data_IF_447288000684
#
_entry.id   IF_447288000684
#
_cell.length_a   1.000
_cell.length_b   1.000
_cell.length_c   1.000
_cell.angle_alpha   90.00
_cell.angle_beta   90.00
_cell.angle_gamma   90.00
#
_symmetry.space_group_name_H-M   'P 1'
#
loop_
_entity.id
_entity.type
_entity.pdbx_description
1 polymer ?
#
# COMPACT_ATOMS: atom_id res chain seq x y z
N UNK A 1 -3.61 27.67 3.75
CA UNK A 1 -4.77 26.35 3.05
C UNK A 1 -5.57 26.56 2.49
N UNK A 2 -6.48 27.76 1.57
CA UNK A 2 -7.39 28.07 1.29
C UNK A 2 -7.23 28.29 0.07
N UNK A 3 -5.53 29.04 -0.52
CA UNK A 3 -5.22 28.76 -1.68
C UNK A 3 -4.64 27.98 -2.27
N UNK A 4 -4.58 26.31 -1.52
CA UNK A 4 -4.09 25.86 -1.84
C UNK A 4 -5.81 24.61 -2.09
N UNK A 5 -6.39 25.16 -1.67
CA UNK A 5 -7.55 24.26 -2.32
C UNK A 5 -8.11 24.39 -3.25
N UNK A 6 -7.99 25.59 -3.52
CA UNK A 6 -8.62 26.67 -4.94
C UNK A 6 -7.99 25.74 -6.02
N UNK A 7 -6.27 25.42 -6.07
CA UNK A 7 -5.59 25.24 -7.12
C UNK A 7 -5.99 23.74 -7.40
N UNK A 8 -6.44 22.96 -6.36
CA UNK A 8 -6.78 21.60 -6.96
C UNK A 8 -8.31 21.62 -7.82
N UNK A 9 -9.49 22.33 -6.98
CA UNK A 9 -10.44 22.34 -7.42
C UNK A 9 -10.22 22.75 -9.14
N UNK A 10 -9.38 23.59 -9.18
CA UNK A 10 -9.28 24.71 -11.13
C UNK A 10 -8.46 22.84 -11.22
N UNK A 11 -7.49 22.30 -10.82
CA UNK A 11 -7.00 21.32 -11.38
C UNK A 11 -8.28 20.40 -11.52
N UNK A 12 -8.87 19.66 -10.99
CA UNK A 12 -10.27 18.73 -11.12
C UNK A 12 -11.04 19.14 -12.26
N UNK A 13 -11.35 20.12 -12.37
CA UNK A 13 -12.39 21.14 -13.77
C UNK A 13 -12.17 20.81 -14.49
N UNK A 14 -12.93 19.87 -15.06
CA UNK A 14 -13.64 19.28 -16.37
C UNK A 14 -12.73 17.77 -16.65
N UNK A 15 -12.45 17.10 -15.83
CA UNK A 15 -11.70 15.90 -15.44
C UNK A 15 -12.88 14.66 -15.51
N UNK A 16 -12.61 13.47 -16.01
CA UNK A 16 -13.41 12.49 -15.49
C UNK A 16 -12.99 11.68 -14.67
N UNK A 17 -11.67 11.58 -14.23
CA UNK A 17 -11.06 10.84 -13.06
C UNK A 17 -9.68 11.51 -12.39
N UNK A 18 -9.62 11.61 -11.26
CA UNK A 18 -8.26 11.69 -10.54
C UNK A 18 -8.03 10.88 -9.96
N UNK A 19 -6.64 10.62 -9.52
CA UNK A 19 -5.95 9.57 -9.22
C UNK A 19 -4.91 10.21 -8.15
N UNK A 20 -4.97 10.14 -6.98
CA UNK A 20 -4.51 10.72 -5.91
C UNK A 20 -2.75 9.61 -5.95
N UNK A 21 -1.65 10.02 -5.88
CA UNK A 21 -0.47 9.11 -5.35
C UNK A 21 0.30 10.29 -4.38
N UNK A 22 -0.63 10.59 -3.55
CA UNK A 22 0.24 12.10 -2.38
C UNK A 22 0.21 10.78 -1.34
N UNK A 23 0.71 11.48 -0.21
CA UNK A 23 0.42 11.02 1.09
C UNK A 23 -0.84 10.36 1.73
N UNK A 24 -1.43 9.82 2.13
CA UNK A 24 -2.74 8.96 2.62
C UNK A 24 -3.72 10.09 3.11
N UNK A 25 -2.84 11.05 3.93
CA UNK A 25 -3.91 12.20 5.09
C UNK A 25 -4.61 12.89 4.13
N UNK A 26 -4.20 12.88 3.24
CA UNK A 26 -4.50 13.77 1.88
C UNK A 26 -6.14 13.15 0.97
N UNK A 27 -5.82 11.99 1.30
CA UNK A 27 -7.14 11.36 0.61
C UNK A 27 -8.43 11.28 0.63
N UNK A 28 -8.74 11.66 1.74
CA UNK A 28 -9.79 12.05 2.49
C UNK A 28 -10.50 13.38 1.81
N UNK A 29 -9.71 14.79 1.91
CA UNK A 29 -10.20 15.92 1.72
C UNK A 29 -9.69 15.79 0.03
N UNK A 30 -9.09 14.90 -0.48
CA UNK A 30 -9.12 14.99 -2.40
C UNK A 30 -10.15 13.75 -2.88
N UNK A 31 -10.67 13.28 -2.23
CA UNK A 31 -12.03 12.61 -2.81
C UNK A 31 -13.34 13.57 -2.35
N UNK A 32 -13.66 14.36 -1.27
CA UNK A 32 -14.91 15.27 -1.21
C UNK A 32 -14.29 16.37 -2.09
N UNK A 33 -13.04 16.60 -2.79
CA UNK A 33 -12.96 17.96 -3.76
C UNK A 33 -13.18 17.32 -5.00
N UNK A 34 -12.99 15.83 -5.08
CA UNK A 34 -13.36 15.32 -6.68
C UNK A 34 -15.07 15.43 -6.60
N UNK A 35 -15.55 14.59 -5.55
CA UNK A 35 -17.09 14.72 -6.02
C UNK A 35 -17.97 16.20 -5.88
N UNK A 36 -17.27 17.26 -5.14
CA UNK A 36 -17.41 18.49 -5.36
C UNK A 36 -17.52 19.15 -6.31
N UNK A 37 -16.60 18.34 -7.67
CA UNK A 37 -16.64 18.72 -8.97
C UNK A 37 -16.97 18.12 -9.93
N UNK A 38 -18.17 16.88 -9.44
CA UNK A 38 -17.95 15.52 -10.78
C UNK A 38 -17.47 14.70 -11.15
N UNK A 39 -15.86 14.62 -10.28
CA UNK A 39 -14.86 13.91 -10.83
C UNK A 39 -15.05 12.41 -10.08
N UNK A 40 -14.76 11.66 -11.05
CA UNK A 40 -14.61 10.24 -10.06
C UNK A 40 -13.00 10.18 -9.56
N UNK A 41 -13.03 9.56 -8.33
CA UNK A 41 -11.71 9.16 -7.69
C UNK A 41 -11.31 8.20 -7.29
N UNK A 42 -10.09 7.69 -7.06
CA UNK A 42 -8.92 6.21 -6.74
C UNK A 42 -7.82 7.21 -6.22
N UNK A 43 -7.23 6.10 -5.45
CA UNK A 43 -5.74 6.28 -4.47
C UNK A 43 -5.35 5.14 -4.25
N UNK A 44 -3.84 5.16 -4.02
CA UNK A 44 -3.20 4.61 -4.06
C UNK A 44 -2.75 3.78 -2.17
N UNK A 45 -4.39 4.70 -1.37
CA UNK A 45 -4.50 3.95 -0.22
C UNK A 45 -3.36 3.94 1.22
N UNK A 46 -3.50 3.20 2.20
CA UNK A 46 -2.37 2.85 2.95
C UNK A 46 -2.61 2.84 4.58
N UNK A 47 -3.74 3.37 4.49
CA UNK A 47 -4.25 4.34 6.34
C UNK A 47 -6.05 3.37 6.63
N UNK A 48 -6.01 3.03 7.50
CA UNK A 48 -7.71 2.08 7.43
C UNK A 48 -8.99 3.42 8.08
N UNK A 49 -7.97 3.78 8.73
CA UNK A 49 -8.92 5.15 8.93
C UNK A 49 -9.24 6.45 8.24
N UNK A 50 -8.20 6.56 6.99
CA UNK A 50 -8.26 7.57 5.99
C UNK A 50 -9.50 6.77 4.88
N UNK A 51 -9.26 5.40 4.77
CA UNK A 51 -10.49 4.74 4.30
C UNK A 51 -11.97 4.79 4.35
N UNK A 52 -11.59 4.52 5.87
CA UNK A 52 -13.36 4.82 6.67
C UNK A 52 -14.02 6.15 6.34
N UNK A 53 -13.00 7.03 6.38
CA UNK A 53 -13.38 8.53 6.02
C UNK A 53 -13.57 8.41 4.47
N UNK A 54 -13.17 8.34 3.72
CA UNK A 54 -13.51 8.07 2.27
C UNK A 54 -14.99 7.22 2.19
N UNK A 55 -15.23 6.37 2.78
CA UNK A 55 -16.31 5.56 2.51
C UNK A 55 -17.43 6.17 3.30
N UNK A 56 -17.01 7.00 4.10
CA UNK A 56 -18.49 7.91 4.74
C UNK A 56 -18.94 8.96 3.55
N UNK A 57 -18.15 9.70 2.82
CA UNK A 57 -18.80 10.41 1.76
C UNK A 57 -19.19 9.71 0.60
N UNK A 58 -19.77 8.65 0.32
CA UNK A 58 -20.91 7.48 -0.40
C UNK A 58 -22.01 8.13 -0.51
N UNK A 59 -22.99 8.66 0.14
CA UNK A 59 -24.18 9.42 0.37
C UNK A 59 -23.43 10.80 -0.82
N UNK A 60 -22.58 11.72 -0.70
CA UNK A 60 -22.73 12.51 -1.21
C UNK A 60 -21.89 12.27 -2.64
N UNK A 61 -21.17 11.09 -2.85
CA UNK A 61 -21.00 10.59 -3.71
C UNK A 61 -21.99 10.45 -5.02
N UNK A 62 -23.07 9.67 -4.26
CA UNK A 62 -24.12 9.18 -4.95
C UNK A 62 -24.57 10.55 -5.76
N UNK A 63 -25.15 11.15 -4.65
CA UNK A 63 -25.93 12.69 -5.09
C UNK A 63 -24.85 13.18 -6.35
N UNK A 64 -23.87 13.15 -6.69
CA UNK A 64 -23.05 13.75 -7.49
C UNK A 64 -22.62 12.82 -8.36
N UNK A 65 -23.14 11.91 -8.66
CA UNK A 65 -22.99 11.05 -9.98
C UNK A 65 -21.39 10.11 -10.03
N UNK A 66 -20.97 10.40 -8.85
CA UNK A 66 -19.25 10.26 -8.86
C UNK A 66 -19.13 8.41 -8.27
N UNK A 67 -18.01 8.04 -8.54
CA UNK A 67 -17.34 6.70 -7.95
C UNK A 67 -16.01 7.29 -7.23
N UNK A 68 -16.07 6.97 -6.17
CA UNK A 68 -14.77 6.69 -5.24
C UNK A 68 -14.38 5.68 -4.77
N UNK A 69 -13.06 5.16 -4.93
CA UNK A 69 -12.35 3.78 -4.95
C UNK A 69 -11.32 4.19 -4.43
N UNK A 70 -10.48 3.66 -2.56
CA UNK A 70 -9.75 3.85 -2.07
C UNK A 70 -9.05 2.60 -2.17
N UNK A 71 -7.78 2.58 -2.17
CA UNK A 71 -6.98 1.56 -1.82
C UNK A 71 -6.55 0.80 -2.99
N UNK A 72 -6.16 1.46 -4.52
CA UNK A 72 -6.13 0.88 -5.42
C UNK A 72 -5.03 0.61 -5.65
N UNK A 73 -4.15 0.00 -4.71
CA UNK A 73 -2.83 -0.13 -4.82
C UNK A 73 -2.14 -1.83 -5.06
N UNK A 74 -0.76 -2.00 -4.31
CA UNK A 74 -0.59 -3.40 -4.31
C UNK A 74 -1.01 -3.87 -3.11
N UNK A 75 -1.19 -3.36 -1.77
CA UNK A 75 -1.78 -3.94 -0.49
C UNK A 75 -1.40 -2.82 0.19
N UNK A 76 -3.00 -2.15 0.40
CA UNK A 76 -3.94 -2.49 0.18
C UNK A 76 -3.94 -2.18 -1.65
N UNK A 77 -4.71 -3.21 -1.99
CA UNK A 77 -5.42 -3.21 -3.27
C UNK A 77 -6.02 -4.69 -4.20
N UNK A 78 -4.77 -4.83 -5.02
CA UNK A 78 -4.53 -6.32 -5.80
C UNK A 78 -4.70 -7.50 -4.71
N UNK A 79 -3.72 -7.46 -3.81
CA UNK A 79 -3.95 -8.46 -2.72
C UNK A 79 -5.09 -8.68 -1.98
N UNK A 80 -6.44 -7.45 -2.11
CA UNK A 80 -7.56 -7.76 -1.21
C UNK A 80 -8.77 -8.24 -2.22
N UNK A 81 -8.73 -7.51 -3.95
CA UNK A 81 -9.12 -7.93 -4.77
C UNK A 81 -9.06 -9.83 -5.10
N UNK A 82 -7.36 -9.90 -5.13
CA UNK A 82 -7.57 -11.43 -5.00
C UNK A 82 -7.90 -12.33 -3.84
N UNK A 83 -7.98 -11.77 -2.84
CA UNK A 83 -8.32 -12.49 -1.28
C UNK A 83 -9.90 -12.46 -1.32
N UNK A 84 -10.27 -11.33 -1.65
CA UNK A 84 -12.03 -11.82 -1.66
C UNK A 84 -12.54 -12.68 -3.06
N UNK A 85 -11.87 -13.13 -3.88
CA UNK A 85 -12.37 -13.56 -5.12
C UNK A 85 -11.93 -14.95 -4.49
N UNK A 86 -10.71 -15.32 -3.95
CA UNK A 86 -10.25 -16.93 -3.08
C UNK A 86 -11.69 -17.00 -2.21
N UNK A 87 -11.62 -15.90 -1.74
CA UNK A 87 -13.11 -16.43 -0.69
C UNK A 87 -14.15 -16.60 -1.11
N UNK A 88 -14.62 -15.83 -1.79
CA UNK A 88 -16.10 -16.28 -2.81
C UNK A 88 -15.88 -17.95 -3.33
N UNK A 89 -14.94 -17.67 -3.78
CA UNK A 89 -14.54 -19.23 -4.81
C UNK A 89 -14.69 -20.36 -3.95
N UNK A 90 -13.65 -20.40 -3.14
CA UNK A 90 -13.17 -21.80 -2.29
C UNK A 90 -13.89 -21.42 -0.64
N UNK A 91 -14.35 -20.38 -0.49
CA UNK A 91 -15.06 -20.68 1.28
C UNK A 91 -13.79 -21.34 2.04
N UNK A 92 -12.78 -20.85 1.98
CA UNK A 92 -11.84 -21.24 3.36
C UNK A 92 -12.22 -21.23 4.91
N UNK A 93 -11.72 -21.28 5.26
CA UNK A 93 -12.35 -20.92 6.88
C UNK A 93 -10.91 -20.61 7.13
N UNK A 94 -9.83 -20.24 7.04
CA UNK A 94 -8.59 -19.51 7.23
C UNK A 94 -8.15 -18.66 5.68
N UNK A 95 -7.25 -17.06 5.98
CA UNK A 95 -6.97 -16.61 4.95
C UNK A 95 -5.75 -16.23 5.33
N UNK A 96 -4.76 -16.78 5.10
CA UNK A 96 -3.05 -16.02 5.69
C UNK A 96 -2.56 -15.16 4.35
N UNK A 97 -2.51 -13.76 4.35
CA UNK A 97 -1.64 -12.74 3.42
C UNK A 97 -0.70 -12.74 3.70
N UNK A 98 0.68 -12.76 2.67
CA UNK A 98 1.91 -12.73 3.29
C UNK A 98 2.53 -11.65 1.97
N UNK A 99 3.15 -10.88 2.21
CA UNK A 99 3.76 -9.89 1.42
C UNK A 99 4.67 -9.23 1.39
N UNK A 100 5.72 -9.01 0.28
CA UNK A 100 6.65 -8.44 0.16
C UNK A 100 7.56 -7.56 -1.29
N UNK A 101 7.63 -6.58 -0.96
CA UNK A 101 9.11 -5.88 -1.88
C UNK A 101 9.93 -6.00 -1.17
N UNK A 102 10.57 -7.01 -1.75
CA UNK A 102 12.06 -7.27 -1.62
C UNK A 102 13.23 -6.70 -2.45
N UNK A 103 14.68 -5.67 -2.04
CA UNK A 103 15.17 -5.73 -2.90
C UNK A 103 16.12 -7.02 -3.31
N UNK A 104 16.59 -7.35 -4.92
CA UNK A 104 17.05 -8.31 -5.10
C UNK A 104 18.28 -8.32 -4.65
N UNK A 105 18.84 -7.04 -4.09
CA UNK A 105 20.19 -7.31 -3.47
C UNK A 105 20.31 -6.14 -2.11
N UNK A 106 19.64 -7.07 -1.00
CA UNK A 106 19.87 -6.48 0.35
C UNK A 106 21.24 -5.94 0.39
N UNK A 107 21.10 -4.82 1.69
CA UNK A 107 22.11 -4.33 2.15
C UNK A 107 21.90 -3.49 3.41
N UNK A 108 22.77 -4.00 4.57
CA UNK A 108 22.77 -3.46 6.12
C UNK A 108 22.56 -2.11 5.78
N UNK A 109 22.12 -1.79 7.11
CA UNK A 109 22.05 -2.62 8.45
C UNK A 109 20.49 -3.21 8.36
N UNK A 110 19.06 -2.36 7.35
CA UNK A 110 17.89 -3.06 7.37
C UNK A 110 17.68 -3.61 6.11
N UNK A 111 18.22 -4.11 5.04
CA UNK A 111 18.46 -5.16 4.36
C UNK A 111 17.01 -4.61 3.04
N UNK A 112 16.63 -3.45 3.37
CA UNK A 112 15.31 -3.14 3.06
C UNK A 112 15.75 -1.95 1.84
N UNK A 113 14.63 -1.78 0.94
CA UNK A 113 14.67 -0.51 -0.10
C UNK A 113 13.43 -0.02 0.19
N UNK A 114 13.80 1.70 0.19
CA UNK A 114 12.50 2.58 0.13
C UNK A 114 11.52 2.25 -1.24
N UNK A 115 10.99 1.61 -1.48
CA UNK A 115 9.91 1.80 -2.86
C UNK A 115 8.45 2.35 -2.54
N UNK A 116 8.34 3.05 -1.52
CA UNK A 116 7.17 3.93 -1.45
C UNK A 116 7.34 4.71 -0.16
N UNK A 117 6.25 5.93 0.64
CA UNK A 117 6.72 6.63 1.26
C UNK A 117 6.80 6.41 2.69
N UNK A 118 7.66 7.06 3.36
CA UNK A 118 8.44 6.96 4.77
C UNK A 118 6.99 7.14 5.81
N UNK A 119 6.46 7.94 5.51
CA UNK A 119 5.25 8.42 6.15
C UNK A 119 4.72 7.52 6.36
N UNK A 120 3.85 6.79 5.40
CA UNK A 120 3.25 5.06 4.90
C UNK A 120 4.36 4.30 5.55
N UNK A 121 5.27 3.95 5.66
CA UNK A 121 6.04 2.91 6.33
C UNK A 121 6.42 2.88 7.65
N UNK A 122 6.66 4.11 8.10
CA UNK A 122 6.38 4.51 9.56
C UNK A 122 5.02 3.70 10.11
N UNK A 123 3.89 4.93 9.38
CA UNK A 123 2.16 4.06 9.73
C UNK A 123 2.24 2.74 9.67
N UNK A 124 2.77 1.74 8.86
CA UNK A 124 2.49 0.20 8.81
C UNK A 124 3.36 -0.19 10.48
N UNK A 125 4.05 0.11 10.88
CA UNK A 125 4.69 -0.49 11.78
C UNK A 125 4.79 0.29 13.17
N UNK A 126 3.67 1.20 13.36
CA UNK A 126 3.41 1.68 14.72
C UNK A 126 2.05 1.77 14.54
N UNK A 127 1.17 1.84 14.12
CA UNK A 127 -0.23 1.48 13.87
C UNK A 127 -1.12 0.10 13.94
N UNK A 128 -1.90 -0.58 14.67
CA UNK A 128 -2.55 -1.80 15.35
C UNK A 128 -3.08 -2.35 14.13
N UNK A 129 -2.46 -3.59 13.53
CA UNK A 129 -2.91 -4.45 12.55
C UNK A 129 -4.55 -5.07 13.03
N UNK A 130 -5.49 -4.60 11.67
CA UNK A 130 -6.71 -5.44 11.89
C UNK A 130 -7.00 -6.57 11.40
N UNK A 131 -7.27 -7.38 11.87
CA UNK A 131 -7.58 -9.14 11.78
C UNK A 131 -8.75 -9.71 11.43
N UNK A 132 -9.07 -10.88 11.63
CA UNK A 132 -10.10 -11.67 11.92
C UNK A 132 -9.42 -12.79 12.71
N UNK A 133 -10.25 -12.65 13.87
CA UNK A 133 -9.55 -13.87 14.83
C UNK A 133 -10.90 -14.76 15.84
N UNK A 134 -10.97 -15.84 14.93
CA UNK A 134 -12.44 -16.42 16.21
C UNK A 134 -13.91 -16.19 15.32
N UNK A 135 -13.30 -15.62 14.25
CA UNK A 135 -14.42 -15.15 13.40
C UNK A 135 -15.25 -13.51 13.63
N UNK A 136 -14.29 -12.87 14.34
CA UNK A 136 -14.90 -11.38 15.09
C UNK A 136 -13.38 -10.78 14.61
N UNK A 137 -13.44 -9.33 14.20
CA UNK A 137 -12.68 -8.23 13.92
C UNK A 137 -11.72 -7.50 15.45
N UNK A 138 -10.86 -8.46 15.05
CA UNK A 138 -9.24 -7.82 15.91
C UNK A 138 -8.57 -7.10 16.03
N UNK A 139 -7.68 -6.28 16.74
CA UNK A 139 -6.68 -5.84 16.56
C UNK A 139 -5.26 -6.40 17.15
N UNK A 140 -4.65 -6.61 16.35
CA UNK A 140 -2.95 -7.11 17.06
C UNK A 140 -1.46 -5.84 16.78
N UNK A 141 -0.83 -5.59 18.09
CA UNK A 141 0.11 -4.81 18.02
C UNK A 141 1.24 -4.97 16.07
N UNK A 142 1.62 -3.94 15.43
CA UNK A 142 2.55 -4.02 14.97
C UNK A 142 3.75 -4.52 15.25
N UNK A 143 4.96 -5.51 14.01
CA UNK A 143 5.56 -5.39 14.52
C UNK A 143 5.58 -6.85 15.60
N UNK A 144 4.41 -7.47 15.68
CA UNK A 144 4.32 -8.86 16.75
C UNK A 144 3.86 -9.91 15.51
N UNK A 145 4.26 -11.21 15.99
CA UNK A 145 3.87 -12.69 15.29
C UNK A 145 4.96 -12.50 14.23
N UNK A 146 6.20 -12.83 14.87
CA UNK A 146 7.43 -12.99 13.81
C UNK A 146 7.17 -14.72 13.71
N UNK A 147 7.33 -14.49 12.20
CA UNK A 147 7.71 -15.55 11.28
C UNK A 147 8.01 -16.19 10.41
N UNK A 148 9.34 -16.71 10.96
CA UNK A 148 10.55 -17.52 9.75
C UNK A 148 9.59 -17.76 8.36
N UNK A 149 10.28 -17.14 7.63
CA UNK A 149 10.07 -17.82 6.24
C UNK A 149 11.54 -18.09 5.17
N UNK A 150 11.26 -19.15 4.87
CA UNK A 150 12.74 -19.80 3.73
C UNK A 150 11.95 -19.81 2.64
N UNK A 151 12.89 -19.85 1.16
CA UNK A 151 12.67 -20.38 -0.24
C UNK A 151 14.16 -20.68 -0.93
N UNK A 152 14.39 -21.43 -1.18
CA UNK A 152 15.27 -22.01 -1.45
C UNK A 152 16.20 -21.32 -2.32
N UNK A 153 15.94 -20.35 -2.77
CA UNK A 153 16.69 -19.24 -3.65
C UNK A 153 16.77 -17.98 -3.01
N UNK A 154 16.09 -17.70 -2.09
CA UNK A 154 16.78 -16.60 -1.11
C UNK A 154 17.02 -17.14 0.23
N UNK A 155 17.75 -15.33 0.43
CA UNK A 155 18.14 -15.44 2.27
C UNK A 155 17.34 -15.57 2.92
N UNK A 156 17.57 -16.27 4.24
CA UNK A 156 16.30 -16.07 5.29
C UNK A 156 15.11 -14.85 5.76
N UNK A 157 13.91 -15.00 5.17
CA UNK A 157 13.20 -13.83 5.44
C UNK A 157 12.13 -14.17 6.86
N UNK A 158 11.58 -13.14 7.03
CA UNK A 158 10.56 -13.18 8.45
C UNK A 158 9.55 -12.64 7.70
N UNK A 159 8.08 -12.52 8.43
CA UNK A 159 6.91 -11.99 8.11
C UNK A 159 6.31 -11.68 9.38
N UNK A 160 5.73 -10.67 9.56
CA UNK A 160 5.26 -9.52 10.98
C UNK A 160 4.05 -8.86 10.69
N UNK A 161 3.23 -9.15 11.63
CA UNK A 161 2.00 -8.07 11.57
C UNK A 161 2.48 -6.37 10.89
N UNK A 162 1.78 -6.11 9.90
CA UNK A 162 1.89 -4.46 9.58
C UNK A 162 0.69 -3.83 9.52
N UNK A 163 -0.20 -2.58 9.77
CA UNK A 163 -1.58 -2.26 9.37
C UNK A 163 -1.55 -1.87 8.01
N UNK A 164 -2.76 -1.53 7.54
CA UNK A 164 -3.18 -0.87 6.38
C UNK A 164 -3.29 -2.06 5.02
N UNK A 165 -2.55 -2.34 5.33
CA UNK A 165 -2.38 -4.01 4.07
C UNK A 165 -3.69 -4.93 4.00
N UNK A 166 -4.74 -5.44 4.75
CA UNK A 166 -6.12 -5.65 4.79
C UNK A 166 -7.12 -4.28 4.83
N UNK A 167 -6.83 -3.58 4.43
CA UNK A 167 -7.84 -2.33 4.59
C UNK A 167 -9.59 -3.14 4.95
N UNK A 168 -10.80 -3.17 4.33
CA UNK A 168 -11.51 -3.34 4.86
C UNK A 168 -12.28 -4.75 4.46
N UNK A 169 -11.30 -5.59 4.28
CA UNK A 169 -11.30 -7.25 3.99
C UNK A 169 -11.73 -7.73 5.46
N UNK A 170 -11.17 -6.85 6.64
CA UNK A 170 -11.72 -8.27 7.67
C UNK A 170 -13.36 -7.85 8.45
N UNK A 171 -13.67 -6.69 8.00
CA UNK A 171 -14.66 -6.00 8.51
C UNK A 171 -15.92 -6.78 7.26
N UNK A 172 -14.99 -7.20 6.35
CA UNK A 172 -16.26 -7.12 4.69
C UNK A 172 -16.25 -9.06 4.79
N UNK A 173 -15.74 -9.94 5.26
CA UNK A 173 -15.90 -10.98 6.09
C UNK A 173 -15.87 -11.48 7.26
N UNK A 174 -15.98 -10.74 8.18
CA UNK A 174 -16.38 -10.97 9.72
C UNK A 174 -17.64 -12.15 9.63
N UNK A 175 -17.05 -13.23 10.30
CA UNK A 175 -18.34 -14.08 10.41
C UNK A 175 -17.92 -15.15 9.69
N UNK A 176 -17.58 -14.63 8.59
CA UNK A 176 -17.39 -15.69 7.60
C UNK A 176 -16.05 -16.37 7.85
N UNK A 177 -15.26 -15.97 8.21
CA UNK A 177 -13.62 -16.33 8.26
C UNK A 177 -13.75 -16.64 10.18
N UNK A 178 -13.13 -17.89 10.29
CA UNK A 178 -12.15 -17.96 11.38
C UNK A 178 -10.95 -17.26 11.70
N UNK A 179 -10.43 -16.97 10.86
CA UNK A 179 -8.82 -16.36 10.42
C UNK A 179 -9.06 -15.79 9.30
N UNK A 180 -8.06 -14.09 9.73
CA UNK A 180 -7.86 -13.91 8.50
C UNK A 180 -6.60 -12.38 8.79
N UNK A 181 -5.41 -12.76 8.17
CA UNK A 181 -4.62 -11.77 8.89
C UNK A 181 -3.38 -11.35 7.49
N UNK A 182 -2.78 -10.95 7.80
CA UNK A 182 -1.60 -9.79 7.07
C UNK A 182 -0.77 -9.67 7.83
N UNK A 183 0.75 -10.31 6.93
CA UNK A 183 1.90 -10.00 7.49
C UNK A 183 2.93 -9.57 6.25
N UNK A 184 3.73 -8.74 6.42
CA UNK A 184 4.81 -7.92 6.01
C UNK A 184 5.65 -9.01 5.51
N UNK A 185 6.46 -9.55 4.69
CA UNK A 185 7.72 -9.90 4.68
C UNK A 185 8.87 -9.33 4.63
N UNK A 186 10.31 -9.46 4.94
CA UNK A 186 11.28 -8.95 5.11
C UNK A 186 12.11 -9.90 5.50
N UNK A 187 13.60 -9.59 4.68
CA UNK A 187 15.03 -10.19 5.35
C UNK A 187 15.05 -10.19 6.72
N UNK A 188 15.38 -11.26 6.99
CA UNK A 188 15.51 -11.57 8.69
C UNK A 188 16.40 -10.01 9.23
N UNK A 189 15.95 -10.37 10.51
CA UNK A 189 16.74 -9.28 11.36
C UNK A 189 16.05 -7.94 11.24
N UNK A 190 15.10 -7.56 10.14
CA UNK A 190 14.54 -6.65 10.03
C UNK A 190 13.43 -5.91 10.87
N UNK A 191 12.62 -6.79 11.48
CA UNK A 191 11.59 -6.68 12.76
C UNK A 191 12.17 -6.40 13.73
N UNK A 192 13.15 -6.71 14.05
CA UNK A 192 14.01 -6.49 15.28
C UNK A 192 14.62 -5.41 15.01
N UNK A 193 15.19 -4.75 14.13
CA UNK A 193 15.89 -3.70 14.06
C UNK A 193 14.34 -2.45 14.07
N UNK A 194 13.57 -2.64 13.55
CA UNK A 194 11.98 -1.30 13.35
C UNK A 194 11.68 -1.66 14.90
N UNK A 195 11.61 -2.78 15.38
CA UNK A 195 11.52 -2.45 17.51
C UNK A 195 12.19 -1.97 17.59
N UNK A 196 13.60 -1.97 17.79
CA UNK A 196 14.68 -0.90 18.23
C UNK A 196 14.40 0.33 18.11
N UNK A 197 14.35 0.71 16.82
CA UNK A 197 14.20 2.02 16.17
C UNK A 197 12.46 2.93 16.93
N UNK A 198 11.71 1.98 17.04
CA UNK A 198 10.15 2.29 17.45
C UNK A 198 10.08 2.50 19.78
N UNK A 199 11.41 1.37 19.99
CA UNK A 199 11.32 1.32 21.67
C UNK A 199 12.28 2.28 21.81
N UNK A 200 13.05 3.20 21.26
CA UNK A 200 13.72 4.28 21.11
C UNK A 200 13.07 5.52 20.76
N UNK A 201 11.71 5.80 20.64
CA UNK A 201 11.09 6.57 20.21
C UNK A 201 10.83 7.48 19.06
N UNK A 202 11.68 6.90 17.72
CA UNK A 202 11.97 7.54 16.91
C UNK A 202 10.72 7.71 15.53
N UNK A 203 9.71 6.93 16.27
CA UNK A 203 8.46 6.81 15.71
C UNK A 203 7.51 7.46 16.37
N UNK A 204 7.67 7.99 17.42
CA UNK A 204 6.74 8.98 18.26
C UNK A 204 6.67 10.31 18.09
N UNK A 205 5.71 11.27 18.23
CA UNK A 205 6.04 12.84 18.09
C UNK A 205 6.45 13.13 20.00
N UNK A 206 7.64 14.05 19.54
CA UNK A 206 8.40 14.90 17.82
C UNK A 206 8.98 14.42 17.20
N UNK A 207 9.75 13.38 17.34
CA UNK A 207 10.54 12.74 16.79
C UNK A 207 10.79 12.51 15.26
N UNK A 208 9.11 11.59 14.96
CA UNK A 208 9.03 11.09 13.77
C UNK A 208 9.15 11.88 12.69
N UNK A 209 8.70 12.76 13.12
CA UNK A 209 8.83 14.28 11.70
C UNK A 209 10.34 14.44 11.38
N UNK A 210 11.20 14.24 12.04
CA UNK A 210 12.34 14.24 11.77
C UNK A 210 12.78 12.77 11.23
N UNK A 211 12.82 11.92 12.03
CA UNK A 211 12.91 10.34 10.88
C UNK A 211 12.52 10.17 9.45
N UNK A 212 11.10 11.05 9.92
CA UNK A 212 10.70 11.09 8.49
C UNK A 212 11.22 11.54 7.22
N UNK A 213 12.27 13.05 7.78
CA UNK A 213 12.70 13.69 6.74
C UNK A 213 14.27 12.85 6.40
N UNK A 214 14.82 12.38 7.23
CA UNK A 214 15.98 11.99 7.57
C UNK A 214 16.18 10.11 6.79
N UNK A 215 15.26 9.56 6.90
CA UNK A 215 14.89 8.13 6.03
C UNK A 215 15.44 8.64 5.40
N UNK A 216 14.77 8.80 3.94
CA UNK A 216 15.46 8.86 2.65
C UNK A 216 16.49 9.11 2.30
N UNK A 217 17.00 10.30 2.96
CA UNK A 217 18.36 10.51 3.11
C UNK A 217 19.59 9.31 3.15
N UNK A 218 19.44 8.85 4.73
CA UNK A 218 20.22 8.03 4.85
C UNK A 218 20.13 6.72 4.29
N UNK A 219 19.01 6.17 3.48
CA UNK A 219 18.77 4.96 2.48
C UNK A 219 19.84 5.58 1.16
N UNK A 220 19.58 6.94 0.71
CA UNK A 220 20.39 7.11 0.01
C UNK A 220 21.76 7.09 -0.52
N UNK A 221 22.16 8.04 1.06
CA UNK A 221 23.44 7.17 1.60
C UNK A 221 24.00 5.98 1.62
N UNK A 222 23.40 4.86 1.24
CA UNK A 222 23.51 3.32 1.80
C UNK A 222 23.55 2.70 0.41
N UNK A 223 22.99 3.34 -0.35
CA UNK A 223 22.76 2.84 -1.84
C UNK A 223 23.92 3.67 -2.72
N UNK A 224 24.21 2.44 -3.60
CA UNK A 224 24.92 3.21 -4.48
C UNK A 224 24.29 4.02 -5.79
N UNK A 225 24.93 5.12 -6.34
CA UNK A 225 23.87 6.05 -7.15
C UNK A 225 22.83 5.40 -7.84
N UNK A 226 22.10 4.52 -7.48
CA UNK A 226 20.55 4.78 -8.32
C UNK A 226 20.13 5.71 -8.99
N UNK A 227 20.54 5.82 -10.16
CA UNK A 227 20.11 6.65 -11.15
C UNK A 227 18.54 6.07 -11.83
N UNK A 228 17.54 7.31 -11.94
CA UNK A 228 16.28 7.00 -11.96
C UNK A 228 16.48 7.01 -13.78
N UNK A 229 16.35 5.99 -14.79
CA UNK A 229 15.97 5.80 -15.99
C UNK A 229 15.55 7.04 -16.83
N UNK A 230 14.87 7.78 -16.34
CA UNK A 230 14.37 9.33 -17.25
C UNK A 230 14.97 9.99 -16.17
N UNK A 231 16.26 10.60 -15.73
CA UNK A 231 16.58 11.95 -14.99
C UNK A 231 17.63 12.27 -16.58
N UNK A 232 17.43 11.80 -17.27
CA UNK A 232 18.26 12.33 -18.48
C UNK A 232 17.15 13.78 -19.14
N UNK A 233 17.70 15.37 -19.01
CA UNK A 233 16.94 16.32 -19.47
C UNK A 233 16.36 15.90 -20.72
N UNK A 234 15.23 15.31 -20.80
CA UNK A 234 14.62 15.63 -22.51
C UNK A 234 14.20 17.11 -23.11
N UNK A 235 15.81 17.54 -23.77
CA UNK A 235 15.29 18.05 -24.78
C UNK A 235 15.13 17.60 -26.06
N UNK A 236 13.82 17.69 -25.83
CA UNK A 236 13.35 16.67 -27.27
C UNK A 236 11.87 16.16 -27.79
N UNK A 237 10.80 17.21 -28.60
CA UNK A 237 9.53 16.33 -28.25
C UNK A 237 9.34 15.04 -28.73
N UNK A 238 8.17 14.76 -28.19
CA UNK A 238 7.79 12.96 -28.24
C UNK A 238 7.09 12.72 -29.42
N UNK A 239 7.96 11.99 -30.48
CA UNK A 239 7.29 11.23 -31.34
C UNK A 239 6.43 10.23 -30.84
N UNK A 240 5.53 9.94 -31.01
CA UNK A 240 4.70 8.60 -29.73
C UNK A 240 4.39 7.48 -30.75
N UNK A 241 4.98 6.28 -30.45
CA UNK A 241 4.63 4.93 -31.10
C UNK A 241 5.05 4.17 -30.09
N UNK A 242 3.39 3.79 -29.27
CA UNK A 242 3.81 2.58 -28.63
C UNK A 242 3.63 1.36 -29.27
N UNK A 243 4.59 0.42 -29.31
CA UNK A 243 4.41 -0.72 -29.94
C UNK A 243 4.35 -2.08 -28.78
N UNK A 244 3.22 -2.58 -28.37
CA UNK A 244 2.85 -3.82 -27.46
C UNK A 244 3.25 -4.92 -28.12
N UNK A 245 4.13 -5.71 -27.57
CA UNK A 245 4.97 -7.00 -27.76
C UNK A 245 3.73 -7.86 -26.66
N UNK A 246 2.90 -8.28 -27.87
CA UNK A 246 2.05 -9.42 -26.83
C UNK A 246 2.30 -10.63 -27.74
N UNK A 247 3.15 -11.30 -27.34
CA UNK A 247 3.07 -12.98 -27.75
C UNK A 247 2.95 -13.80 -26.87
N UNK A 248 1.43 -13.92 -27.31
CA UNK A 248 0.85 -15.56 -26.84
C UNK A 248 1.07 -15.81 -27.66
N UNK A 249 2.03 -17.14 -27.51
CA UNK A 249 1.75 -18.41 -28.09
C UNK A 249 1.49 -19.32 -27.68
N UNK A 250 0.28 -20.00 -29.12
CA UNK A 250 -0.47 -20.33 -28.49
C UNK A 250 0.43 -21.93 -28.65
N UNK A 251 0.25 -22.81 -27.73
CA UNK A 251 0.45 -24.43 -27.76
C UNK A 251 -0.45 -25.45 -28.29
N UNK A 252 -0.59 -25.69 -29.22
CA UNK A 252 -1.03 -26.72 -30.12
C UNK A 252 -0.49 -27.79 -29.59
N UNK A 253 -2.21 -28.59 -28.55
CA UNK A 253 -2.26 -30.03 -28.38
C UNK A 253 -2.68 -30.54 -29.98
N UNK A 254 -2.27 -31.83 -30.31
CA UNK A 254 -2.70 -32.43 -31.67
C UNK A 254 -2.77 -33.74 -30.76
N UNK A 255 -4.22 -34.63 -31.09
CA UNK A 255 -4.35 -35.42 -30.48
C UNK A 255 -3.78 -36.67 -31.95
N UNK A 256 -4.27 -38.16 -31.62
CA UNK A 256 -4.09 -38.52 -30.47
C UNK A 256 -2.55 -39.34 -30.31
#
# INVERSE_FOLDING_TARGET
>A
MRARTEKVREALRGRDVAVSALPYDYNHQLARLAIEQGVHFCDLGGNTGVVEREMSLHGAAVEAGVTVVPDCGLAPGLTNVLAAHLIEEHGPSRLHIRVGGLPRHPRPPLNYQLVFSVHGLVNEYVEPARIIAGGEVTQVPSLTGLEPIAFESLPPLEAFYTSGGTSTLPHTFAGRLDRLDYKTIRYAGHCQALRLLRDLGFFDPPARPHTERYWPGLWRAMAPTWSWPGSARRRGTPSTSWRWWTTATPSTVSPP
#
